data_IF_312038994953
#
_entry.id   IF_312038994953
#
_cell.length_a   1.000
_cell.length_b   1.000
_cell.length_c   1.000
_cell.angle_alpha   90.00
_cell.angle_beta   90.00
_cell.angle_gamma   90.00
#
_symmetry.space_group_name_H-M   'P 1'
#
loop_
_entity.id
_entity.type
_entity.pdbx_description
1 polymer ?
#
# COMPACT_ATOMS: atom_id res chain seq x y z
N UNK A 1 -23.68 10.63 -0.07
CA UNK A 1 -23.22 11.16 0.43
C UNK A 1 -21.57 11.89 0.19
N UNK A 2 -21.08 12.54 0.72
CA UNK A 2 -20.10 13.38 0.28
C UNK A 2 -18.83 12.43 0.20
N UNK A 3 -18.47 12.76 -0.78
CA UNK A 3 -16.71 11.48 -0.68
C UNK A 3 -15.65 12.38 0.07
N UNK A 4 -15.67 11.75 1.14
CA UNK A 4 -14.65 12.38 2.19
C UNK A 4 -13.12 12.06 1.10
N UNK A 5 -12.35 13.16 1.38
CA UNK A 5 -11.14 13.58 0.66
C UNK A 5 -10.22 12.61 1.12
N UNK A 6 -9.82 11.73 0.30
CA UNK A 6 -8.78 10.28 0.67
C UNK A 6 -7.88 10.82 1.75
N UNK A 7 -7.75 12.32 2.25
CA UNK A 7 -6.32 12.80 3.13
C UNK A 7 -7.05 13.07 4.52
N UNK A 8 -8.60 12.63 4.35
CA UNK A 8 -9.17 13.00 5.87
C UNK A 8 -9.24 11.97 6.26
N UNK A 9 -8.74 10.76 6.14
CA UNK A 9 -8.83 9.39 7.19
C UNK A 9 -8.06 9.30 8.58
N UNK A 10 -8.74 9.51 9.34
CA UNK A 10 -8.34 9.34 10.75
C UNK A 10 -6.70 9.18 10.82
N UNK A 11 -6.49 7.98 10.08
CA UNK A 11 -4.91 7.64 10.10
C UNK A 11 -3.89 8.88 9.55
N UNK A 12 -4.48 9.65 8.79
CA UNK A 12 -3.00 10.31 7.96
C UNK A 12 -3.74 12.11 9.29
N UNK A 13 -4.88 11.76 9.41
CA UNK A 13 -4.57 12.82 10.92
C UNK A 13 -3.41 12.82 11.72
N UNK A 14 -3.98 11.49 12.68
CA UNK A 14 -3.19 11.42 13.62
C UNK A 14 -1.54 11.23 13.39
N UNK A 15 -0.98 10.59 12.37
CA UNK A 15 0.06 10.61 11.66
C UNK A 15 0.73 11.84 11.48
N UNK A 16 -0.18 13.01 10.61
CA UNK A 16 0.22 14.45 10.63
C UNK A 16 0.40 14.90 12.13
N UNK A 17 -0.40 14.60 13.08
CA UNK A 17 0.01 15.18 14.72
C UNK A 17 1.16 14.88 15.22
N UNK A 18 1.13 13.52 15.01
CA UNK A 18 2.09 12.34 15.46
C UNK A 18 3.72 13.30 14.82
N UNK A 19 3.70 13.65 13.29
CA UNK A 19 4.92 14.45 12.85
C UNK A 19 4.96 15.65 13.46
N UNK A 20 3.92 16.86 14.05
CA UNK A 20 3.60 17.99 14.23
C UNK A 20 4.17 18.29 15.89
N UNK A 21 3.68 16.99 16.72
CA UNK A 21 4.04 16.78 18.19
C UNK A 21 5.71 17.02 18.09
N UNK A 22 6.22 16.95 17.08
CA UNK A 22 7.87 17.06 17.57
C UNK A 22 8.27 18.88 17.53
N UNK A 23 7.28 19.88 16.63
CA UNK A 23 7.31 20.84 17.42
C UNK A 23 6.96 21.56 18.59
N UNK A 24 6.27 20.78 19.22
CA UNK A 24 5.46 20.90 20.43
C UNK A 24 7.06 20.49 21.42
N UNK A 25 7.87 18.98 21.19
CA UNK A 25 8.98 19.00 21.81
C UNK A 25 10.27 19.81 21.78
N UNK A 26 10.61 20.24 20.67
CA UNK A 26 11.15 21.44 20.16
C UNK A 26 10.71 22.91 21.16
N UNK A 27 10.09 23.43 21.01
CA UNK A 27 9.47 24.10 21.83
C UNK A 27 9.34 23.91 23.36
N UNK A 28 9.13 23.16 23.76
CA UNK A 28 9.56 22.56 25.18
C UNK A 28 10.90 22.78 25.28
N UNK A 29 12.10 22.49 24.32
CA UNK A 29 13.22 22.28 24.56
C UNK A 29 13.59 23.35 24.34
N UNK A 30 13.65 24.25 23.88
CA UNK A 30 13.89 25.91 24.03
C UNK A 30 13.60 26.72 25.30
N UNK A 31 12.60 26.22 25.78
CA UNK A 31 12.16 27.17 26.82
C UNK A 31 12.17 26.05 28.39
N UNK A 32 13.15 25.16 28.20
CA UNK A 32 13.57 24.11 29.91
C UNK A 32 14.73 24.86 29.87
N UNK A 33 14.83 25.15 31.28
CA UNK A 33 16.39 25.26 31.39
C UNK A 33 17.22 24.62 31.56
N UNK A 34 18.41 24.94 30.79
CA UNK A 34 19.74 23.43 30.04
C UNK A 34 20.25 22.90 31.26
N UNK A 35 19.93 23.31 32.61
CA UNK A 35 20.55 22.22 33.58
C UNK A 35 19.20 21.55 34.05
N UNK A 36 18.62 21.27 33.64
CA UNK A 36 17.44 20.37 33.61
C UNK A 36 17.19 19.19 33.15
N UNK A 37 17.77 19.50 32.04
CA UNK A 37 18.30 18.58 30.46
C UNK A 37 18.29 17.04 31.43
N UNK A 38 18.27 16.21 30.45
CA UNK A 38 18.84 14.51 31.16
C UNK A 38 19.07 14.00 29.91
N UNK A 39 19.10 14.41 28.45
CA UNK A 39 19.38 14.30 27.43
C UNK A 39 21.14 14.30 27.17
N UNK A 40 21.43 13.59 25.62
CA UNK A 40 22.99 14.03 25.43
C UNK A 40 23.11 15.67 24.83
N UNK A 41 22.10 16.42 24.45
CA UNK A 41 21.93 17.63 24.07
C UNK A 41 21.64 18.56 25.05
N UNK A 42 22.63 19.88 25.22
CA UNK A 42 22.23 20.54 26.38
C UNK A 42 22.55 22.30 25.75
N UNK A 43 22.34 22.15 24.34
CA UNK A 43 22.15 23.87 23.74
C UNK A 43 21.43 23.42 22.30
N UNK A 44 21.03 24.24 22.27
CA UNK A 44 20.45 24.86 20.41
C UNK A 44 20.75 24.49 19.93
N UNK A 45 21.79 24.57 19.68
CA UNK A 45 22.78 24.49 18.22
C UNK A 45 23.31 23.06 17.93
N UNK A 46 23.68 22.20 19.06
CA UNK A 46 23.67 21.03 18.83
C UNK A 46 22.44 20.32 18.44
N UNK A 47 21.05 20.90 18.94
CA UNK A 47 19.60 20.12 18.82
C UNK A 47 19.92 20.41 17.06
N UNK A 48 19.95 21.58 16.42
CA UNK A 48 19.69 21.94 15.38
C UNK A 48 21.37 21.59 14.34
N UNK A 49 22.32 21.28 14.80
CA UNK A 49 23.61 20.16 14.05
C UNK A 49 22.60 18.71 13.98
N UNK A 50 22.28 17.90 14.78
CA UNK A 50 21.51 16.97 15.24
C UNK A 50 20.64 16.79 13.56
N UNK A 51 19.34 17.83 14.09
CA UNK A 51 18.09 17.84 13.41
C UNK A 51 19.03 17.89 11.69
N UNK A 52 19.59 18.80 10.96
CA UNK A 52 20.10 19.01 10.11
C UNK A 52 20.90 17.18 9.44
N UNK A 53 21.89 16.42 10.24
CA UNK A 53 22.04 15.60 10.04
C UNK A 53 21.07 14.24 9.50
N UNK A 54 20.03 14.33 10.78
CA UNK A 54 19.09 13.59 10.61
C UNK A 54 18.34 13.91 8.89
N UNK A 55 17.84 14.73 9.26
CA UNK A 55 17.42 15.59 7.70
C UNK A 55 17.87 15.06 6.30
N UNK A 56 19.18 15.18 6.55
CA UNK A 56 20.52 14.67 5.59
C UNK A 56 20.27 13.16 5.53
N UNK A 57 20.18 12.62 6.50
CA UNK A 57 20.30 11.12 6.84
C UNK A 57 19.12 10.67 5.97
N UNK A 58 18.19 10.93 6.23
CA UNK A 58 16.59 10.84 5.56
C UNK A 58 16.71 11.36 4.12
N UNK A 59 17.09 12.19 3.65
CA UNK A 59 17.39 12.74 1.88
C UNK A 59 18.18 11.94 1.70
N UNK A 60 19.80 11.57 1.61
CA UNK A 60 20.50 10.41 1.52
C UNK A 60 20.08 9.24 1.49
N UNK A 61 18.81 8.72 2.15
CA UNK A 61 18.42 7.59 2.41
C UNK A 61 17.39 7.75 0.97
N UNK A 62 15.97 8.70 0.83
CA UNK A 62 15.76 8.90 -0.21
C UNK A 62 16.32 9.53 -1.22
N UNK A 63 17.35 10.04 -1.55
CA UNK A 63 18.18 10.34 -2.73
C UNK A 63 18.36 8.77 -3.14
N UNK A 64 18.79 7.83 -2.41
CA UNK A 64 19.62 6.53 -2.75
C UNK A 64 18.23 5.59 -3.14
N UNK A 65 17.31 5.81 -2.56
CA UNK A 65 16.30 4.99 -3.46
C UNK A 65 15.75 5.51 -4.41
N UNK A 66 15.96 6.40 -4.52
CA UNK A 66 15.26 7.33 -5.95
C UNK A 66 16.57 7.25 -6.95
N UNK A 67 17.87 7.15 -6.61
CA UNK A 67 19.01 6.95 -7.48
C UNK A 67 19.11 5.24 -8.06
N UNK A 68 19.12 4.47 -7.28
CA UNK A 68 19.02 3.11 -7.44
C UNK A 68 18.02 2.51 -8.34
N UNK A 69 16.91 2.98 -8.94
CA UNK A 69 15.67 2.71 -9.31
C UNK A 69 15.50 3.22 -11.04
N UNK A 70 14.64 2.02 -12.03
CA UNK A 70 14.48 1.95 -13.03
C UNK A 70 12.88 2.32 -13.35
N UNK A 71 11.63 2.81 -12.49
CA UNK A 71 10.89 3.46 -12.82
C UNK A 71 9.78 3.90 -11.77
N UNK A 72 9.59 5.14 -11.60
CA UNK A 72 8.91 6.11 -11.23
C UNK A 72 7.89 5.94 -10.61
N UNK A 73 6.91 4.90 -11.07
CA UNK A 73 5.55 4.56 -9.83
C UNK A 73 5.67 3.87 -8.97
N UNK A 74 6.71 2.77 -9.12
CA UNK A 74 7.15 1.92 -7.56
C UNK A 74 7.91 2.54 -6.86
N UNK A 75 7.70 3.98 -6.65
CA UNK A 75 8.54 4.98 -5.79
C UNK A 75 7.82 5.16 -4.87
N UNK A 76 6.11 5.38 -5.70
CA UNK A 76 5.35 6.13 -4.97
C UNK A 76 4.74 5.20 -3.47
N UNK A 77 4.17 3.64 -4.03
CA UNK A 77 3.75 3.15 -2.97
C UNK A 77 4.66 2.70 -1.82
N UNK A 78 5.70 2.37 -2.36
CA UNK A 78 6.77 1.99 -1.19
C UNK A 78 7.53 3.04 -0.40
N UNK A 79 7.50 4.19 -0.87
CA UNK A 79 7.68 6.01 0.12
C UNK A 79 6.75 5.60 0.58
N UNK A 80 5.42 5.62 0.42
CA UNK A 80 4.53 5.50 1.39
C UNK A 80 4.75 4.01 2.88
N UNK A 81 4.97 3.25 2.45
CA UNK A 81 5.45 2.12 3.53
C UNK A 81 6.79 2.53 4.64
N UNK A 82 7.82 2.97 3.93
CA UNK A 82 9.31 3.24 4.34
C UNK A 82 9.06 4.90 4.98
N UNK A 83 7.99 5.66 4.58
CA UNK A 83 7.98 6.77 4.83
C UNK A 83 7.30 7.02 6.32
N UNK A 84 6.43 5.98 6.42
CA UNK A 84 5.86 5.33 7.62
C UNK A 84 7.19 5.19 8.79
N UNK A 85 7.71 3.97 8.19
CA UNK A 85 9.14 3.64 9.19
C UNK A 85 10.03 4.25 9.35
N UNK A 86 10.71 5.16 8.39
CA UNK A 86 11.14 6.21 8.28
C UNK A 86 10.95 7.33 9.02
N UNK A 87 9.97 7.66 9.09
CA UNK A 87 9.16 8.71 10.06
C UNK A 87 9.30 8.42 11.35
N UNK A 88 8.75 7.28 11.38
CA UNK A 88 8.99 6.93 12.86
C UNK A 88 10.63 6.78 13.36
N UNK A 89 11.78 6.28 13.10
CA UNK A 89 13.11 5.83 13.27
C UNK A 89 13.60 7.45 13.56
N UNK A 90 13.28 8.21 12.58
CA UNK A 90 14.12 9.54 12.59
C UNK A 90 13.56 10.41 13.96
N UNK A 91 12.11 10.24 14.25
CA UNK A 91 11.09 10.82 15.42
C UNK A 91 11.91 10.28 16.50
N UNK A 92 11.57 8.80 16.38
CA UNK A 92 12.45 8.00 18.06
C UNK A 92 14.25 8.50 18.22
N UNK A 93 15.13 8.29 16.78
CA UNK A 93 16.75 8.85 16.95
C UNK A 93 16.19 10.09 17.55
N UNK A 94 15.65 11.19 17.06
CA UNK A 94 15.63 12.52 17.89
C UNK A 94 15.00 12.66 19.28
N UNK A 95 14.23 12.25 19.30
CA UNK A 95 13.09 11.65 21.07
C UNK A 95 14.57 11.61 21.91
N UNK A 96 15.31 10.29 21.46
CA UNK A 96 16.78 9.20 21.83
C UNK A 96 17.80 10.40 22.60
N UNK A 97 17.93 11.24 21.28
CA UNK A 97 18.82 12.20 21.96
C UNK A 97 18.64 13.28 23.14
N UNK A 98 17.34 13.51 22.82
CA UNK A 98 16.68 14.48 23.85
C UNK A 98 16.44 13.74 25.39
N UNK A 99 15.66 12.84 25.16
CA UNK A 99 15.18 12.08 26.85
C UNK A 99 15.29 10.73 26.11
N UNK A 100 15.87 9.73 26.27
CA UNK A 100 15.43 7.54 26.32
C UNK A 100 13.53 7.61 26.91
N UNK A 101 12.94 8.35 28.13
CA UNK A 101 11.55 8.40 27.96
C UNK A 101 10.39 8.53 27.04
N UNK A 102 11.04 9.70 26.36
CA UNK A 102 10.49 10.79 25.11
C UNK A 102 10.40 9.50 23.86
N UNK A 103 11.46 9.11 24.00
CA UNK A 103 11.56 7.96 22.62
C UNK A 103 10.93 6.88 22.90
N UNK A 104 10.70 5.88 24.46
CA UNK A 104 9.23 5.12 24.42
C UNK A 104 8.61 5.59 24.66
N UNK A 105 7.79 7.04 24.88
CA UNK A 105 6.61 7.32 24.70
C UNK A 105 6.16 7.54 22.99
N UNK A 106 7.17 8.04 22.03
CA UNK A 106 7.18 7.84 20.56
C UNK A 106 7.27 6.82 20.02
N UNK A 107 8.11 5.67 20.34
CA UNK A 107 7.55 4.15 19.98
C UNK A 107 6.31 4.02 20.28
N UNK A 108 6.04 3.79 21.61
CA UNK A 108 4.77 3.36 21.86
C UNK A 108 3.34 4.51 21.00
N UNK A 109 3.11 5.34 21.29
CA UNK A 109 2.52 6.69 20.21
C UNK A 109 2.04 5.97 18.75
N UNK A 110 3.69 5.36 18.40
CA UNK A 110 3.47 5.30 17.11
C UNK A 110 3.14 3.65 16.70
N UNK A 111 3.51 2.53 17.57
CA UNK A 111 2.85 1.75 17.80
C UNK A 111 1.23 1.36 18.01
N UNK A 112 0.81 2.59 18.90
CA UNK A 112 -0.46 2.39 18.96
C UNK A 112 -1.28 3.04 17.76
N UNK A 113 -0.72 3.58 17.10
CA UNK A 113 -1.52 4.81 16.13
C UNK A 113 -1.21 3.61 14.71
N UNK A 114 0.34 2.41 14.77
CA UNK A 114 0.03 1.61 13.49
C UNK A 114 -1.03 0.34 13.99
N UNK A 115 -1.09 0.12 15.20
CA UNK A 115 -2.06 -1.32 15.88
C UNK A 115 -3.58 -1.12 15.63
N UNK A 116 -3.89 0.22 15.82
CA UNK A 116 -5.24 0.76 16.33
C UNK A 116 -5.94 1.46 14.86
N UNK A 117 -4.79 2.11 14.00
CA UNK A 117 -5.49 3.06 12.46
C UNK A 117 -4.91 2.25 11.41
N UNK A 118 -5.85 1.52 11.26
CA UNK A 118 -5.55 0.53 9.38
C UNK A 118 -5.22 1.45 8.38
N UNK A 119 -4.49 1.10 8.01
CA UNK A 119 -4.38 2.38 6.29
C UNK A 119 -5.44 2.04 5.21
N UNK A 120 -6.25 3.01 5.26
CA UNK A 120 -7.67 2.87 4.24
C UNK A 120 -7.44 2.42 2.83
N UNK A 121 -8.14 0.93 3.04
CA UNK A 121 -7.96 0.24 1.50
C UNK A 121 -9.33 1.02 0.72
N UNK A 122 -9.19 1.39 -0.66
CA UNK A 122 -10.29 1.87 -1.22
C UNK A 122 -10.84 0.24 -0.89
N UNK A 123 -12.51 1.12 -0.88
CA UNK A 123 -13.70 -0.14 -1.19
C UNK A 123 -13.82 -0.26 -2.66
N UNK A 124 -13.51 -1.52 -3.11
CA UNK A 124 -13.72 -1.57 -5.01
C UNK A 124 -14.85 -2.19 -5.12
N UNK A 125 -16.31 -2.44 -3.98
CA UNK A 125 -17.54 -2.48 -4.24
C UNK A 125 -18.05 -1.17 -4.72
N UNK A 126 -17.62 -0.20 -3.93
CA UNK A 126 -18.31 1.37 -4.26
C UNK A 126 -17.74 1.58 -5.60
N UNK A 127 -17.28 1.60 -6.50
CA UNK A 127 -16.95 1.76 -7.44
C UNK A 127 -17.58 0.91 -8.93
N UNK A 128 -19.09 0.49 -8.22
CA UNK A 128 -19.91 -0.11 -9.51
C UNK A 128 -19.39 -1.03 -10.34
N UNK A 129 -18.05 -0.92 -11.13
CA UNK A 129 -17.50 -1.98 -12.13
C UNK A 129 -17.38 -3.20 -11.72
N UNK A 130 -17.15 -3.47 -10.00
CA UNK A 130 -16.26 -4.13 -9.73
C UNK A 130 -17.36 -5.18 -8.31
N UNK A 131 -17.68 -6.70 -8.40
CA UNK A 131 -18.36 -6.88 -7.44
C UNK A 131 -17.50 -7.70 -6.34
N UNK A 132 -18.02 -7.09 -4.65
CA UNK A 132 -17.42 -7.84 -4.04
C UNK A 132 -17.92 -9.40 -4.18
N UNK A 133 -17.25 -10.22 -4.43
CA UNK A 133 -17.17 -11.80 -4.08
C UNK A 133 -17.33 -12.55 -2.92
N UNK A 134 -18.19 -13.55 -2.41
CA UNK A 134 -18.07 -14.23 -1.51
C UNK A 134 -17.57 -15.69 -2.33
N UNK A 135 -17.22 -16.67 -0.77
CA UNK A 135 -17.27 -18.29 -1.29
C UNK A 135 -17.71 -18.83 -2.29
N UNK A 136 -18.94 -18.30 -2.52
CA UNK A 136 -20.32 -19.27 -3.24
C UNK A 136 -20.46 -17.99 -4.56
N UNK A 137 -20.19 -16.78 -4.67
CA UNK A 137 -20.34 -16.11 -5.66
C UNK A 137 -19.02 -16.50 -6.48
N UNK A 138 -18.03 -16.47 -5.63
CA UNK A 138 -16.57 -16.47 -6.56
C UNK A 138 -16.90 -18.16 -7.58
N UNK A 139 -17.76 -19.33 -6.69
CA UNK A 139 -17.36 -20.71 -7.64
C UNK A 139 -18.38 -20.00 -8.46
N UNK A 140 -19.79 -19.90 -8.44
CA UNK A 140 -20.29 -19.51 -9.56
C UNK A 140 -19.79 -18.76 -10.63
N UNK A 141 -18.80 -17.71 -10.15
CA UNK A 141 -18.32 -16.66 -11.11
C UNK A 141 -17.02 -17.87 -11.75
N UNK A 142 -16.52 -18.36 -11.46
CA UNK A 142 -15.77 -19.04 -11.65
C UNK A 142 -16.14 -20.28 -13.01
N UNK A 143 -17.40 -20.53 -12.03
CA UNK A 143 -18.53 -22.08 -13.23
C UNK A 143 -18.65 -21.88 -14.54
N UNK A 144 -19.09 -20.14 -14.65
CA UNK A 144 -20.23 -19.38 -15.78
C UNK A 144 -18.98 -19.73 -16.85
N UNK A 145 -19.98 -20.07 -17.86
CA UNK A 145 -20.09 -20.02 -19.27
C UNK A 145 -20.02 -18.91 -20.30
N UNK A 146 -20.89 -18.17 -20.00
CA UNK A 146 -21.30 -16.79 -20.56
C UNK A 146 -21.26 -15.77 -20.00
N UNK A 147 -20.21 -15.98 -19.35
CA UNK A 147 -18.72 -14.69 -19.32
C UNK A 147 -17.68 -15.19 -18.20
N UNK A 148 -16.79 -14.50 -19.26
CA UNK A 148 -15.28 -14.25 -18.57
C UNK A 148 -15.75 -13.45 -17.31
N UNK A 149 -14.48 -14.49 -15.93
CA UNK A 149 -14.75 -13.23 -14.60
C UNK A 149 -12.97 -13.01 -14.47
N UNK A 150 -12.60 -11.83 -13.73
CA UNK A 150 -11.63 -11.39 -13.44
C UNK A 150 -11.55 -11.27 -11.96
N UNK A 151 -11.23 -11.53 -11.36
CA UNK A 151 -11.09 -11.91 -9.78
C UNK A 151 -9.88 -11.23 -9.26
N UNK A 152 -9.79 -10.04 -8.47
CA UNK A 152 -9.32 -9.66 -7.43
C UNK A 152 -8.52 -9.72 -6.39
N UNK A 153 -7.93 -11.36 -6.06
CA UNK A 153 -7.85 -11.50 -4.67
C UNK A 153 -6.60 -10.65 -3.89
N UNK A 154 -7.37 -9.96 -2.89
CA UNK A 154 -7.05 -9.12 -2.20
C UNK A 154 -6.71 -9.11 -0.27
N UNK A 155 -6.03 -8.74 0.34
CA UNK A 155 -5.91 -8.05 1.80
C UNK A 155 -5.65 -6.57 2.28
N UNK A 156 -6.83 -6.04 2.52
CA UNK A 156 -6.80 -5.15 3.74
C UNK A 156 -5.07 -4.93 4.09
N UNK A 157 -4.71 -6.04 4.76
CA UNK A 157 -3.28 -5.71 5.65
C UNK A 157 -2.12 -6.15 4.34
N UNK A 158 -1.83 -6.12 3.42
CA UNK A 158 -1.27 -6.00 2.55
C UNK A 158 -1.09 -5.36 1.84
N UNK A 159 0.22 -4.27 2.14
CA UNK A 159 -0.04 -2.96 1.42
C UNK A 159 0.50 -2.78 -0.46
N UNK A 160 0.69 -4.02 -0.73
CA UNK A 160 1.13 -4.29 -1.87
C UNK A 160 -0.41 -4.59 -3.00
N UNK A 161 -1.37 -5.27 -2.07
CA UNK A 161 -2.71 -4.96 -2.45
C UNK A 161 -3.45 -3.63 -2.13
N UNK A 162 -3.13 -2.60 -1.38
CA UNK A 162 -3.80 -1.47 -1.33
C UNK A 162 -3.56 -0.57 -2.60
N UNK A 163 -1.50 -1.18 -3.05
CA UNK A 163 -0.91 0.20 -4.06
C UNK A 163 -1.85 -0.64 -5.38
N UNK A 164 -2.22 -1.98 -5.32
CA UNK A 164 -2.50 -2.55 -6.81
C UNK A 164 -3.83 -2.30 -7.07
N UNK A 165 -4.90 -1.62 -6.10
CA UNK A 165 -6.19 -1.90 -6.30
C UNK A 165 -6.57 -0.84 -7.79
N UNK A 166 -5.94 0.61 -7.49
CA UNK A 166 -6.33 1.59 -8.45
C UNK A 166 -6.28 1.17 -9.65
N UNK A 167 -5.03 0.12 -9.71
CA UNK A 167 -4.90 -0.35 -11.33
C UNK A 167 -5.48 -1.45 -11.88
N UNK A 168 -6.29 -2.21 -11.03
CA UNK A 168 -7.51 -3.21 -11.19
C UNK A 168 -8.89 -2.57 -11.64
N UNK A 169 -8.93 -1.49 -10.68
CA UNK A 169 -10.02 -0.65 -10.60
C UNK A 169 -9.98 0.27 -11.94
N UNK A 170 -9.38 0.87 -12.79
CA UNK A 170 -8.89 1.46 -14.08
C UNK A 170 -9.30 0.31 -14.98
N UNK A 171 -8.58 -0.92 -14.98
CA UNK A 171 -8.74 -1.61 -15.84
C UNK A 171 -10.02 -2.24 -15.81
N UNK A 172 -11.01 -2.72 -14.61
CA UNK A 172 -12.54 -2.74 -14.41
C UNK A 172 -12.91 -1.71 -15.27
N UNK A 173 -12.98 -0.35 -15.07
CA UNK A 173 -13.97 0.73 -15.59
C UNK A 173 -13.44 0.67 -17.30
N UNK A 174 -12.58 0.23 -17.63
CA UNK A 174 -11.96 0.29 -19.54
C UNK A 174 -12.46 -0.71 -19.86
N UNK A 175 -12.77 -2.32 -19.41
CA UNK A 175 -13.11 -3.38 -19.67
C UNK A 175 -13.65 -4.06 -19.12
N UNK A 176 -14.58 -3.82 -18.50
CA UNK A 176 -16.12 -4.31 -18.05
C UNK A 176 -17.29 -4.37 -18.93
N UNK A 177 -17.68 -5.75 -19.13
CA UNK A 177 -18.99 -5.67 -20.31
C UNK A 177 -19.55 -6.78 -20.26
N UNK A 178 -20.68 -7.21 -21.24
CA UNK A 178 -21.33 -8.42 -20.87
C UNK A 178 -20.54 -9.79 -21.42
N UNK A 179 -19.63 -9.58 -21.69
CA UNK A 179 -18.75 -11.07 -22.06
C UNK A 179 -17.37 -10.91 -20.69
N UNK A 180 -16.79 -10.08 -19.84
CA UNK A 180 -16.28 -9.36 -18.88
C UNK A 180 -16.58 -8.90 -17.76
N UNK A 181 -16.56 -9.50 -16.57
CA UNK A 181 -17.19 -9.36 -15.72
C UNK A 181 -15.64 -9.22 -14.26
N UNK A 182 -15.87 -7.94 -13.69
CA UNK A 182 -14.71 -7.99 -12.47
C UNK A 182 -15.02 -7.82 -11.28
N UNK A 183 -14.54 -8.97 -10.34
CA UNK A 183 -14.99 -9.32 -9.12
C UNK A 183 -13.16 -9.21 -7.95
N UNK A 184 -13.68 -8.62 -6.85
CA UNK A 184 -12.70 -8.57 -5.81
C UNK A 184 -13.55 -9.34 -5.20
N UNK A 185 -12.15 -10.53 -4.19
CA UNK A 185 -12.56 -11.35 -3.47
C UNK A 185 -11.29 -11.00 -2.33
N UNK A 186 -11.69 -10.64 -0.87
CA UNK A 186 -10.94 -10.75 0.08
C UNK A 186 -10.16 -11.62 0.89
N UNK A 187 -9.20 -12.28 1.32
CA UNK A 187 -8.72 -13.55 1.07
C UNK A 187 -8.36 -13.45 2.46
N UNK A 188 -8.15 -12.29 3.25
CA UNK A 188 -8.43 -12.17 4.78
C UNK A 188 -9.43 -12.39 5.59
N UNK A 189 -10.71 -12.16 5.27
CA UNK A 189 -11.72 -12.62 5.47
C UNK A 189 -12.27 -14.26 5.20
N UNK A 190 -12.14 -14.68 3.90
CA UNK A 190 -12.25 -16.00 4.04
C UNK A 190 -11.21 -16.72 3.55
N UNK A 191 -10.27 -17.39 4.52
CA UNK A 191 -8.90 -18.19 3.92
C UNK A 191 -8.85 -19.45 3.67
N UNK A 192 -9.96 -19.73 4.24
CA UNK A 192 -10.37 -21.42 3.65
C UNK A 192 -10.47 -21.35 2.53
N UNK A 193 -11.13 -20.69 2.24
CA UNK A 193 -11.96 -20.67 0.13
C UNK A 193 -10.33 -20.17 -0.52
N UNK A 194 -9.90 -19.06 -0.32
CA UNK A 194 -8.77 -19.14 -0.55
C UNK A 194 -7.78 -19.82 -0.77
N UNK A 195 -7.00 -20.87 0.20
CA UNK A 195 -6.64 -22.07 0.46
C UNK A 195 -7.22 -23.23 -1.20
N UNK A 196 -8.22 -23.00 -1.54
CA UNK A 196 -9.04 -23.82 -2.19
C UNK A 196 -8.53 -23.32 -3.55
N UNK A 197 -7.80 -22.16 -3.96
CA UNK A 197 -7.68 -22.12 -4.79
C UNK A 197 -5.80 -21.51 -5.00
N UNK A 198 -5.50 -22.10 -4.26
CA UNK A 198 -3.50 -22.12 -4.01
C UNK A 198 -3.17 -20.58 -3.71
N UNK A 199 -4.26 -20.00 -2.83
CA UNK A 199 -3.92 -18.45 -2.22
C UNK A 199 -3.63 -18.75 -0.35
N UNK A 200 -2.08 -18.57 -0.56
CA UNK A 200 -2.06 -17.91 1.19
C UNK A 200 -1.91 -16.36 1.67
N UNK A 201 -2.96 -16.59 2.62
CA UNK A 201 -3.30 -15.37 3.88
C UNK A 201 -1.75 -14.64 4.20
N UNK A 202 -0.71 -15.29 4.42
CA UNK A 202 0.20 -14.96 5.10
C UNK A 202 1.15 -13.65 4.23
N UNK A 203 1.13 -12.67 5.72
CA UNK A 203 1.83 -11.50 5.28
C UNK A 203 3.40 -11.50 4.72
N UNK A 204 4.23 -12.56 4.72
CA UNK A 204 4.93 -12.63 4.28
C UNK A 204 4.94 -13.58 2.94
N UNK A 205 4.56 -13.98 2.88
CA UNK A 205 4.05 -14.37 1.07
C UNK A 205 3.73 -13.42 0.55
N UNK A 206 4.91 -13.10 -0.63
CA UNK A 206 4.35 -12.34 -1.67
C UNK A 206 3.24 -13.14 -2.78
N UNK A 207 2.76 -13.44 -2.46
CA UNK A 207 1.51 -14.08 -3.72
C UNK A 207 0.48 -13.32 -3.41
N UNK A 208 0.43 -12.41 -3.01
CA UNK A 208 -0.91 -10.84 -3.02
C UNK A 208 -0.40 -9.60 -3.33
N UNK A 209 -0.59 -8.94 -3.77
CA UNK A 209 -2.53 -9.61 -4.47
C UNK A 209 -2.06 -10.23 -5.81
N UNK A 210 -3.23 -10.86 -5.89
CA UNK A 210 -3.33 -11.70 -7.12
C UNK A 210 -4.67 -11.78 -8.28
N UNK A 211 -4.04 -11.38 -9.59
CA UNK A 211 -5.45 -11.30 -10.36
C UNK A 211 -5.46 -13.06 -11.35
N UNK A 212 -6.92 -13.59 -11.06
CA UNK A 212 -7.06 -14.67 -11.66
C UNK A 212 -7.66 -13.95 -13.04
N UNK A 213 -8.31 -14.45 -14.48
CA UNK A 213 -9.30 -14.94 -15.21
C UNK A 213 -9.64 -16.50 -15.20
N UNK A 214 -10.57 -16.35 -14.71
CA UNK A 214 -11.75 -17.53 -15.40
C UNK A 214 -12.59 -16.94 -16.60
N UNK A 215 -12.86 -18.59 -17.16
CA UNK A 215 -13.58 -18.40 -18.57
C UNK A 215 -13.96 -19.70 -18.86
N UNK A 216 -15.14 -20.09 -19.06
CA UNK A 216 -15.20 -21.28 -19.43
C UNK A 216 -15.42 -22.67 -18.47
N UNK A 217 -15.76 -22.10 -16.76
CA UNK A 217 -15.49 -23.04 -15.87
C UNK A 217 -13.75 -23.57 -15.37
N UNK A 218 -12.96 -22.56 -16.18
CA UNK A 218 -11.49 -23.04 -16.29
C UNK A 218 -10.69 -21.15 -15.61
N UNK A 219 -9.61 -21.83 -15.15
CA UNK A 219 -8.92 -20.64 -15.25
C UNK A 219 -7.66 -20.54 -15.80
N UNK A 220 -7.84 -19.74 -16.62
CA UNK A 220 -6.94 -19.54 -17.96
C UNK A 220 -5.73 -18.60 -17.84
N UNK A 221 -5.79 -17.77 -16.20
CA UNK A 221 -4.43 -17.52 -16.52
C UNK A 221 -4.55 -16.72 -14.61
N UNK A 222 -3.43 -16.64 -14.12
CA UNK A 222 -2.99 -15.49 -12.79
C UNK A 222 -1.48 -14.86 -12.78
N UNK A 223 -1.80 -14.08 -11.84
CA UNK A 223 -0.79 -13.24 -11.72
C UNK A 223 -0.92 -12.82 -10.32
N UNK A 224 -0.04 -13.33 -9.45
CA UNK A 224 1.07 -14.32 -10.02
C UNK A 224 0.97 -15.64 -10.46
N UNK A 225 2.09 -16.17 -11.28
CA UNK A 225 2.07 -17.64 -11.51
C UNK A 225 2.17 -18.22 -10.48
N UNK A 226 1.55 -19.74 -10.76
CA UNK A 226 1.79 -20.33 -9.11
C UNK A 226 3.31 -21.13 -9.27
N UNK A 227 4.03 -20.60 -7.76
CA UNK A 227 5.41 -21.27 -7.65
C UNK A 227 6.11 -19.72 -8.19
N UNK A 228 5.42 -18.96 -8.36
CA UNK A 228 6.83 -17.72 -8.50
C UNK A 228 7.44 -17.49 -6.99
N UNK A 229 8.62 -16.81 -6.78
CA UNK A 229 9.48 -16.71 -6.21
C UNK A 229 8.71 -16.38 -4.85
N UNK A 230 8.39 -16.29 -3.95
CA UNK A 230 7.50 -15.65 -2.68
C UNK A 230 8.69 -14.48 -1.97
N UNK A 231 9.74 -14.49 -2.17
CA UNK A 231 10.76 -13.26 -1.69
C UNK A 231 10.28 -12.15 -3.52
N UNK A 232 9.82 -12.51 -4.34
CA UNK A 232 9.47 -11.25 -5.32
C UNK A 232 8.37 -10.56 -4.46
N UNK A 233 7.65 -9.30 -4.54
CA UNK A 233 6.75 -8.67 -4.71
C UNK A 233 6.48 -7.96 -5.84
N UNK A 234 5.08 -8.57 -5.53
CA UNK A 234 4.18 -8.22 -7.16
C UNK A 234 3.84 -6.80 -7.35
N UNK A 235 3.91 -6.42 -8.10
CA UNK A 235 3.32 -4.87 -8.33
C UNK A 235 3.12 -4.99 -9.25
N UNK A 236 1.56 -4.47 -9.99
CA UNK A 236 0.47 -4.37 -11.52
C UNK A 236 0.22 -3.06 -11.48
N UNK A 237 1.03 -3.08 -12.86
CA UNK A 237 0.53 -2.06 -13.18
C UNK A 237 -0.99 -2.13 -14.63
N UNK A 238 -1.68 -0.88 -15.09
CA UNK A 238 -2.99 -1.74 -15.85
C UNK A 238 -2.39 -1.98 -16.97
N UNK A 239 -1.18 -1.42 -17.15
CA UNK A 239 -0.74 -2.10 -18.79
C UNK A 239 -0.28 -3.71 -18.57
N UNK A 240 0.47 -3.89 -17.57
CA UNK A 240 0.73 -5.14 -17.04
C UNK A 240 -0.23 -5.91 -17.40
N UNK A 241 -1.44 -5.71 -16.31
CA UNK A 241 -2.42 -6.77 -16.73
C UNK A 241 -3.07 -6.82 -17.82
N UNK A 242 -3.09 -5.31 -18.66
CA UNK A 242 -4.11 -5.61 -19.61
C UNK A 242 -3.00 -6.15 -21.15
N UNK A 243 -1.95 -6.29 -20.72
CA UNK A 243 -0.68 -7.19 -21.53
C UNK A 243 -0.66 -8.41 -21.50
N UNK A 244 -0.88 -8.91 -20.35
CA UNK A 244 -0.08 -10.43 -20.13
C UNK A 244 -1.63 -11.34 -20.08
N UNK A 245 -3.06 -10.28 -19.74
CA UNK A 245 -4.02 -11.21 -20.12
C UNK A 245 -4.92 -10.53 -21.58
N UNK A 246 -4.00 -10.25 -22.35
CA UNK A 246 -4.15 -9.89 -23.75
C UNK A 246 -5.45 -9.26 -23.85
N UNK A 247 -6.41 -8.57 -22.76
CA UNK A 247 -7.78 -8.02 -22.90
C UNK A 247 -7.94 -7.34 -24.07
N UNK A 248 -7.43 -6.84 -24.68
CA UNK A 248 -7.51 -5.89 -26.01
C UNK A 248 -7.64 -6.47 -27.55
N UNK A 249 -6.94 -7.57 -27.29
CA UNK A 249 -7.08 -8.74 -28.67
C UNK A 249 -7.98 -9.82 -27.69
N UNK A 250 -8.70 -9.98 -27.09
CA UNK A 250 -9.87 -11.09 -25.98
C UNK A 250 -11.19 -10.57 -26.38
N UNK A 251 -11.05 -9.29 -25.97
CA UNK A 251 -12.44 -8.24 -25.57
C UNK A 251 -12.82 -7.38 -26.56
N UNK A 252 -12.29 -7.15 -27.60
CA UNK A 252 -12.44 -6.41 -28.34
C UNK A 252 -12.72 -4.67 -28.48
N UNK A 253 -11.70 -4.04 -27.59
CA UNK A 253 -11.37 -2.89 -27.57
C UNK A 253 -9.94 -2.14 -28.04
N UNK A 254 -10.36 -1.25 -28.71
CA UNK A 254 -8.82 -0.51 -29.21
C UNK A 254 -8.47 -0.36 -28.37
N UNK A 255 -6.85 -0.41 -28.07
CA UNK A 255 -6.18 0.26 -26.93
C UNK A 255 -5.71 2.54 -27.60
N UNK A 256 -6.30 3.11 -26.83
CA UNK A 256 -6.03 4.58 -27.01
C UNK A 256 -4.96 4.24 -25.98
N UNK A 257 -3.39 3.47 -26.29
CA UNK A 257 -2.52 3.64 -25.69
C UNK A 257 -1.98 5.15 -26.07
N UNK A 258 -2.57 6.11 -25.54
CA UNK A 258 -2.27 7.30 -25.62
C UNK A 258 -1.39 7.51 -24.23
N UNK A 259 -0.70 6.96 -24.07
CA UNK A 259 -0.41 7.46 -22.19
C UNK A 259 1.62 6.75 -22.06
N UNK A 260 2.04 5.83 -22.54
CA UNK A 260 2.81 5.38 -22.41
C UNK A 260 3.78 5.25 -23.50
N UNK A 261 4.30 6.39 -24.26
CA UNK A 261 5.72 6.52 -23.91
C UNK A 261 6.27 7.88 -24.14
N UNK A 262 7.59 7.09 -22.77
CA UNK A 262 8.08 8.55 -22.60
C UNK A 262 9.64 7.41 -22.13
N UNK A 263 10.34 7.96 -22.56
CA UNK A 263 11.97 7.23 -22.53
C UNK A 263 12.57 7.90 -20.67
#
# INVERSE_FOLDING_TARGET
MGAVPRFATSYYIVNTLLVGSYVLVRLWFAKSDPDTRRGQIKTDEQLLSWEKQAALALAAVLAFRLWRRRSADHAASDAFFYSKASKGAVLGMMAFMIDFRLLAWYCLAFWGAYALLPQPMIDLAESGDVASLTPTTLKEASLSNDYATMVFFYSAVHSTSVAAAPSFLQVASEFSSGKLRFGAFDVSIWPRAAAEVRMTCNTWSNQLPAVVLYEKGKEWGRLPPVGSDPSKRNYYRTGDIIRLFKLAERFNRPLDVSGSKRH
#
